data_IF_396395725610
#
_entry.id   IF_396395725610
#
_cell.length_a   1.000
_cell.length_b   1.000
_cell.length_c   1.000
_cell.angle_alpha   90.00
_cell.angle_beta   90.00
_cell.angle_gamma   90.00
#
_symmetry.space_group_name_H-M   'P 1'
#
loop_
_entity.id
_entity.type
_entity.pdbx_description
1 polymer ?
#
# COMPACT_ATOMS: atom_id res chain seq x y z
N UNK A 1 -0.75 -10.69 2.24
CA UNK A 1 -0.14 -9.82 1.83
C UNK A 1 1.37 -9.73 2.81
N UNK A 2 1.08 -9.73 4.18
CA UNK A 2 2.48 -9.65 5.01
C UNK A 2 3.59 -11.29 4.94
N UNK A 3 2.88 -11.97 4.03
CA UNK A 3 4.09 -12.87 4.18
C UNK A 3 4.43 -12.65 3.07
N UNK A 4 4.03 -12.27 1.98
CA UNK A 4 4.41 -12.24 0.43
C UNK A 4 5.21 -10.65 0.13
N UNK A 5 5.11 -9.82 0.57
CA UNK A 5 5.72 -8.45 0.48
C UNK A 5 6.88 -8.11 1.18
N UNK A 6 7.18 -8.71 1.85
CA UNK A 6 8.83 -9.06 3.13
C UNK A 6 9.78 -9.70 1.79
N UNK A 7 9.32 -10.53 0.67
CA UNK A 7 10.18 -10.67 -0.51
C UNK A 7 10.23 -9.67 -1.64
N UNK A 8 9.52 -9.20 -1.82
CA UNK A 8 9.47 -7.85 -2.58
C UNK A 8 10.01 -6.57 -1.70
N UNK A 9 10.66 -6.07 -0.34
CA UNK A 9 10.57 -5.16 0.03
C UNK A 9 12.20 -4.22 -0.37
N UNK A 10 12.69 -4.98 -1.44
CA UNK A 10 13.91 -4.03 -1.88
C UNK A 10 13.64 -3.56 -3.31
N UNK A 11 12.30 -4.24 -4.24
CA UNK A 11 11.98 -3.50 -5.29
C UNK A 11 10.61 -2.57 -5.38
N UNK A 12 9.67 -3.20 -4.24
CA UNK A 12 8.07 -2.25 -4.17
C UNK A 12 7.82 -1.85 -2.79
N UNK A 13 8.37 -0.51 -3.15
CA UNK A 13 8.10 0.15 -1.89
C UNK A 13 6.30 0.60 -1.85
N UNK A 14 6.00 -0.15 -0.49
CA UNK A 14 4.66 -0.29 0.02
C UNK A 14 4.75 1.01 1.41
N UNK A 15 4.23 1.50 1.21
CA UNK A 15 3.44 2.43 3.13
C UNK A 15 1.64 1.91 3.04
N UNK A 16 1.63 1.92 4.70
CA UNK A 16 0.03 1.93 5.14
C UNK A 16 -0.15 3.66 5.34
N UNK A 17 -1.27 4.20 4.76
CA UNK A 17 -1.63 5.41 5.09
C UNK A 17 -2.79 5.25 5.69
N UNK A 18 -2.70 6.31 6.46
CA UNK A 18 -3.72 6.93 7.40
C UNK A 18 -4.83 7.53 6.53
N UNK A 19 -6.04 7.14 7.09
CA UNK A 19 -7.00 7.70 6.19
C UNK A 19 -7.60 9.00 6.71
N UNK A 20 -8.00 9.09 8.06
CA UNK A 20 -8.47 9.63 9.28
C UNK A 20 -7.42 10.71 9.43
N UNK A 21 -8.07 11.93 9.25
CA UNK A 21 -7.01 13.29 9.66
C UNK A 21 -7.31 13.64 11.19
N UNK A 22 -7.94 12.38 12.10
CA UNK A 22 -8.06 12.41 13.78
C UNK A 22 -6.73 11.40 13.91
N UNK A 23 -5.97 10.33 13.15
CA UNK A 23 -5.10 9.35 13.51
C UNK A 23 -3.72 9.54 12.84
N UNK A 24 -3.25 9.84 14.58
CA UNK A 24 -2.16 10.51 14.49
C UNK A 24 -0.93 9.61 14.04
N UNK A 25 0.16 9.77 13.24
CA UNK A 25 1.42 9.12 13.21
C UNK A 25 2.10 7.95 14.31
N UNK A 26 2.16 8.59 15.69
CA UNK A 26 2.10 7.50 16.55
C UNK A 26 1.25 6.77 16.75
N UNK A 27 -0.54 6.75 16.43
CA UNK A 27 -1.09 5.97 16.79
C UNK A 27 -1.20 4.73 15.63
N UNK A 28 -0.80 5.35 14.13
CA UNK A 28 -0.24 4.40 13.34
C UNK A 28 0.72 3.56 13.19
N UNK A 29 1.63 3.85 14.00
CA UNK A 29 2.78 3.26 14.52
C UNK A 29 2.61 2.11 15.77
N UNK A 30 2.10 2.36 16.68
CA UNK A 30 1.60 1.87 17.30
C UNK A 30 0.70 0.43 16.98
N UNK A 31 -0.17 0.61 16.45
CA UNK A 31 -1.07 -0.18 15.47
C UNK A 31 -0.02 -1.46 14.53
N UNK A 32 0.57 -0.31 13.90
CA UNK A 32 2.17 -1.24 12.74
C UNK A 32 2.78 -2.54 13.68
N UNK A 33 3.37 -1.86 15.12
CA UNK A 33 3.78 -2.89 15.91
C UNK A 33 2.93 -3.62 16.61
N UNK A 34 1.96 -3.96 16.87
CA UNK A 34 1.33 -4.38 17.75
C UNK A 34 0.54 -5.66 16.98
N UNK A 35 0.41 -5.33 15.74
CA UNK A 35 -0.13 -6.36 14.59
C UNK A 35 1.07 -6.88 14.01
N UNK A 36 2.30 -6.56 14.13
CA UNK A 36 3.46 -6.91 13.34
C UNK A 36 3.68 -6.29 12.01
N UNK A 37 3.21 -5.81 11.51
CA UNK A 37 2.76 -5.54 9.89
C UNK A 37 4.46 -5.11 9.28
N UNK A 38 4.83 -5.63 8.41
CA UNK A 38 6.37 -5.42 8.16
C UNK A 38 6.60 -4.04 7.61
N UNK A 39 5.58 -3.66 6.57
CA UNK A 39 5.82 -2.24 5.90
C UNK A 39 5.99 -1.57 6.54
N UNK A 40 6.54 -0.01 6.49
CA UNK A 40 6.72 1.52 6.90
C UNK A 40 4.93 1.91 7.01
N UNK A 41 4.72 2.50 7.81
CA UNK A 41 3.62 3.94 7.23
C UNK A 41 4.33 5.27 7.49
N UNK A 42 3.06 5.72 6.64
CA UNK A 42 3.52 7.30 6.35
C UNK A 42 1.87 8.27 6.22
N UNK A 43 1.84 9.73 6.74
CA UNK A 43 0.72 10.26 7.02
C UNK A 43 0.57 10.61 5.11
N UNK A 44 -0.69 11.17 4.75
CA UNK A 44 -0.86 11.72 3.70
C UNK A 44 -1.95 13.19 3.84
N UNK A 45 -1.29 13.59 2.83
CA UNK A 45 -2.39 15.08 2.78
C UNK A 45 -3.64 14.88 2.47
N UNK A 46 -5.07 14.53 3.27
CA UNK A 46 -6.10 14.42 2.70
C UNK A 46 -6.56 14.86 1.39
N UNK A 47 -6.22 16.07 0.86
CA UNK A 47 -6.30 16.27 -0.74
C UNK A 47 -6.02 15.11 -1.74
N UNK A 48 -4.61 14.59 -1.12
CA UNK A 48 -3.98 13.74 -2.50
C UNK A 48 -5.25 12.33 -2.34
N UNK A 49 -5.91 11.78 -1.18
CA UNK A 49 -7.00 11.15 -0.88
C UNK A 49 -8.36 11.55 -1.45
N UNK A 50 -8.28 12.79 -1.70
CA UNK A 50 -9.40 13.06 -2.53
C UNK A 50 -9.24 13.32 -4.11
N UNK A 51 -8.43 13.16 -4.42
CA UNK A 51 -7.50 13.47 -5.81
C UNK A 51 -7.45 11.42 -6.51
N UNK A 52 -6.94 10.85 -5.77
CA UNK A 52 -6.84 9.44 -5.74
C UNK A 52 -8.32 9.17 -5.46
N UNK A 53 -9.44 9.79 -5.07
CA UNK A 53 -10.48 8.75 -5.21
C UNK A 53 -10.76 7.97 -4.39
N UNK A 54 -10.02 8.02 -2.83
CA UNK A 54 -10.20 7.02 -1.81
C UNK A 54 -11.02 7.31 -0.88
N UNK A 55 -12.30 6.98 -1.32
CA UNK A 55 -13.53 6.51 -0.51
C UNK A 55 -13.85 5.67 0.94
N UNK A 56 -12.86 4.87 0.79
CA UNK A 56 -13.01 3.51 1.71
C UNK A 56 -11.60 2.68 2.06
N UNK A 57 -12.09 2.54 3.69
CA UNK A 57 -10.74 1.92 3.86
C UNK A 57 -10.91 0.38 3.31
N UNK A 58 -10.09 -0.70 2.47
CA UNK A 58 -8.79 -0.72 2.70
C UNK A 58 -8.57 -0.51 1.70
N UNK A 59 -8.63 0.41 0.78
CA UNK A 59 -8.34 0.93 -0.98
C UNK A 59 -7.01 0.74 -1.00
N UNK A 60 -6.29 -0.38 -1.64
CA UNK A 60 -4.80 -0.59 -2.37
C UNK A 60 -4.99 0.21 -3.68
N UNK A 61 -3.69 0.97 -3.50
CA UNK A 61 -3.31 1.76 -4.92
C UNK A 61 -1.72 1.52 -5.02
N UNK A 62 -1.20 0.72 -6.53
CA UNK A 62 -0.14 0.46 -6.88
C UNK A 62 0.02 1.41 -8.28
N UNK A 63 1.40 2.54 -8.12
CA UNK A 63 1.94 2.76 -9.04
C UNK A 63 3.07 2.43 -10.16
N UNK A 64 3.09 2.66 -10.94
CA UNK A 64 4.64 2.22 -11.42
C UNK A 64 5.73 3.29 -11.80
N UNK A 65 6.62 3.51 -11.69
CA UNK A 65 7.33 4.30 -12.02
C UNK A 65 7.37 5.36 -12.65
N UNK A 66 6.47 5.81 -13.12
CA UNK A 66 5.94 6.86 -14.07
C UNK A 66 5.17 7.64 -13.20
N UNK A 67 4.37 6.88 -12.20
CA UNK A 67 3.49 7.80 -11.06
C UNK A 67 2.05 6.93 -11.52
N UNK A 68 1.59 6.36 -12.49
CA UNK A 68 0.57 5.81 -12.84
C UNK A 68 0.16 5.05 -12.53
N UNK A 69 -1.17 5.17 -12.32
CA UNK A 69 -2.15 4.06 -11.44
C UNK A 69 -1.79 2.93 -12.31
N UNK A 70 -1.08 1.84 -11.54
CA UNK A 70 -1.33 0.49 -12.75
C UNK A 70 -1.97 -0.34 -11.65
N UNK A 71 -2.84 -0.36 -10.50
CA UNK A 71 -3.58 -1.03 -9.95
C UNK A 71 -3.98 0.06 -8.92
N UNK A 72 -5.78 -0.45 -8.79
CA UNK A 72 -6.75 -0.06 -7.44
C UNK A 72 -7.76 -1.23 -7.50
N UNK A 73 -7.64 -1.27 -5.74
CA UNK A 73 -9.01 -2.44 -4.96
C UNK A 73 -9.09 -2.08 -3.99
N UNK A 74 -10.12 -2.40 -3.68
CA UNK A 74 -11.15 -2.51 -2.62
C UNK A 74 -10.78 -3.12 -1.50
N UNK A 75 -11.54 -3.52 -0.08
CA UNK A 75 -11.19 -4.40 0.80
C UNK A 75 -11.75 -5.89 0.62
N UNK A 76 -11.02 -6.45 1.15
CA UNK A 76 -11.28 -8.40 0.75
C UNK A 76 -10.90 -8.62 -0.45
N UNK A 77 -10.09 -8.44 -1.24
CA UNK A 77 -9.56 -9.44 -2.18
C UNK A 77 -7.97 -9.38 -2.29
N UNK A 78 -7.53 -10.71 -2.94
CA UNK A 78 -6.28 -10.88 -2.87
C UNK A 78 -5.47 -12.04 -1.78
N UNK A 79 -5.31 -13.47 -2.58
CA UNK A 79 -4.88 -14.24 -1.60
C UNK A 79 -3.30 -13.97 -1.82
N UNK A 80 -2.08 -14.84 -1.55
CA UNK A 80 -0.70 -14.89 -1.64
C UNK A 80 -0.31 -15.02 -2.77
N UNK A 81 -1.19 -15.88 -3.81
CA UNK A 81 -0.98 -15.32 -5.67
C UNK A 81 -0.83 -14.46 -6.07
N UNK A 82 -1.90 -13.86 -5.40
CA UNK A 82 -2.83 -12.61 -6.58
C UNK A 82 -1.76 -11.18 -6.15
N UNK A 83 -1.41 -11.43 -4.86
CA UNK A 83 -0.02 -10.31 -4.61
C UNK A 83 0.78 -10.84 -5.15
N UNK A 84 1.40 -11.42 -5.25
CA UNK A 84 3.00 -12.36 -6.05
C UNK A 84 2.47 -11.77 -7.45
N UNK A 85 1.92 -12.21 -8.03
CA UNK A 85 1.38 -11.73 -9.40
C UNK A 85 1.20 -10.20 -9.46
N UNK A 86 1.06 -9.59 -8.97
CA UNK A 86 1.12 -7.89 -8.72
C UNK A 86 2.05 -7.49 -8.28
N UNK A 87 2.99 -8.12 -7.44
CA UNK A 87 4.54 -7.25 -7.61
C UNK A 87 5.32 -7.81 -8.36
N UNK A 88 5.15 -8.86 -9.08
CA UNK A 88 5.80 -8.90 -10.29
C UNK A 88 5.56 -8.32 -11.12
N UNK A 89 4.14 -7.71 -11.55
CA UNK A 89 4.08 -6.84 -12.85
C UNK A 89 4.54 -6.27 -12.13
N UNK A 90 4.88 -5.14 -10.86
CA UNK A 90 5.15 -4.10 -11.11
C UNK A 90 6.64 -3.75 -11.54
N UNK A 91 7.31 -4.70 -10.95
CA UNK A 91 9.24 -4.68 -10.72
C UNK A 91 9.07 -5.24 -12.21
N UNK A 92 8.28 -5.61 -13.36
CA UNK A 92 8.95 -6.06 -14.68
C UNK A 92 8.75 -4.89 -15.16
N UNK A 93 7.32 -3.96 -15.01
CA UNK A 93 6.76 -2.39 -15.57
C UNK A 93 8.21 -1.22 -15.18
N UNK A 94 8.69 -1.61 -13.86
CA UNK A 94 10.11 -0.74 -13.37
C UNK A 94 10.96 -0.94 -14.40
N UNK A 95 11.26 -1.89 -14.59
CA UNK A 95 12.86 -2.19 -15.55
C UNK A 95 12.80 -2.46 -17.15
N UNK A 96 11.32 -1.83 -17.38
CA UNK A 96 11.80 -1.37 -19.17
C UNK A 96 12.42 -0.15 -19.70
#
# INVERSE_FOLDING_TARGET
MKDVWPEFADKVHFYAIGQSRFESIDQLESDRKKERYPWPISAIETDVLKDLRVLQQSTKIALDHQGIIAYRENYARGGAEEWRELFNDLVERAGG
#
